data_IF_189534826799
#
_entry.id   IF_189534826799
#
_cell.length_a   1.000
_cell.length_b   1.000
_cell.length_c   1.000
_cell.angle_alpha   90.00
_cell.angle_beta   90.00
_cell.angle_gamma   90.00
#
_symmetry.space_group_name_H-M   'P 1'
#
loop_
_entity.id
_entity.type
_entity.pdbx_description
1 polymer ?
#
# COMPACT_ATOMS: atom_id res chain seq x y z
N UNK A 1 -2.69 -4.25 -24.49
CA UNK A 1 -3.03 -3.56 -25.37
C UNK A 1 -4.32 -2.87 -25.24
N UNK A 2 -5.14 -3.90 -25.48
CA UNK A 2 -6.92 -3.63 -25.12
C UNK A 2 -7.76 -2.90 -23.76
N UNK A 3 -6.71 -2.69 -23.05
CA UNK A 3 -6.98 -1.60 -21.85
C UNK A 3 -6.24 -0.23 -21.88
N UNK A 4 -5.55 -0.21 -22.99
CA UNK A 4 -4.89 1.50 -23.40
C UNK A 4 -5.85 2.19 -23.78
N UNK A 5 -6.35 3.48 -23.87
CA UNK A 5 -7.18 4.68 -24.10
C UNK A 5 -6.01 5.45 -24.73
N UNK A 6 -6.67 6.80 -25.13
CA UNK A 6 -5.65 8.38 -24.77
C UNK A 6 -5.61 8.99 -24.12
N UNK A 7 -6.25 8.42 -22.28
CA UNK A 7 -6.16 8.97 -21.61
C UNK A 7 -5.19 7.66 -20.27
N UNK A 8 -5.54 6.91 -21.03
CA UNK A 8 -4.91 5.48 -19.30
C UNK A 8 -3.50 4.85 -20.24
N UNK A 9 -2.71 4.43 -19.62
CA UNK A 9 -2.03 3.74 -20.24
C UNK A 9 -1.39 2.86 -19.34
N UNK A 10 -1.62 1.10 -19.39
CA UNK A 10 -1.35 0.48 -18.65
C UNK A 10 0.09 -0.74 -18.95
N UNK A 11 0.97 -0.43 -17.90
CA UNK A 11 1.98 -1.36 -18.00
C UNK A 11 1.76 -2.63 -17.20
N UNK A 12 2.11 -4.09 -17.70
CA UNK A 12 2.31 -4.85 -17.14
C UNK A 12 3.60 -5.54 -17.19
N UNK A 13 4.47 -4.91 -16.53
CA UNK A 13 6.15 -5.34 -16.22
C UNK A 13 5.83 -5.08 -14.51
N UNK A 14 7.66 -5.96 -14.51
CA UNK A 14 8.09 -6.07 -13.36
C UNK A 14 8.44 -4.50 -12.57
N UNK A 15 8.31 -4.09 -11.35
CA UNK A 15 8.41 -3.06 -10.66
C UNK A 15 10.25 -3.32 -10.43
N UNK A 16 10.92 -2.66 -11.20
CA UNK A 16 12.72 -2.97 -10.61
C UNK A 16 12.88 -1.34 -10.67
N UNK A 17 13.48 -0.87 -10.12
CA UNK A 17 14.35 0.73 -9.75
C UNK A 17 14.89 0.96 -11.15
N UNK A 18 14.86 -0.12 -12.03
CA UNK A 18 15.58 0.94 -13.55
C UNK A 18 14.42 1.07 -14.51
N UNK A 19 13.15 0.60 -14.07
CA UNK A 19 12.18 1.00 -14.64
C UNK A 19 11.88 2.33 -13.87
N UNK A 20 11.11 2.88 -13.03
CA UNK A 20 10.95 3.63 -11.96
C UNK A 20 11.77 4.89 -12.85
N UNK A 21 13.62 4.82 -12.74
CA UNK A 21 13.73 5.77 -13.03
C UNK A 21 13.47 6.50 -14.26
N UNK A 22 12.77 5.41 -15.55
CA UNK A 22 11.91 6.43 -16.74
C UNK A 22 10.71 6.58 -16.27
N UNK A 23 10.44 6.49 -15.02
CA UNK A 23 8.94 6.77 -15.26
C UNK A 23 8.77 8.74 -14.77
N UNK A 24 7.81 9.18 -15.41
CA UNK A 24 7.60 10.66 -14.49
C UNK A 24 7.33 11.09 -13.06
N UNK A 25 7.38 12.14 -12.49
CA UNK A 25 6.93 12.85 -10.91
C UNK A 25 4.99 12.76 -11.48
N UNK A 26 4.34 11.88 -10.22
CA UNK A 26 3.26 11.73 -9.92
C UNK A 26 2.71 12.63 -8.97
N UNK A 27 1.57 13.09 -9.37
CA UNK A 27 0.87 13.63 -7.58
C UNK A 27 0.16 12.82 -6.79
N UNK A 28 -0.36 11.77 -7.40
CA UNK A 28 -0.53 10.47 -6.73
C UNK A 28 0.37 9.21 -7.27
N UNK A 29 0.14 8.17 -6.16
CA UNK A 29 0.47 6.98 -6.20
C UNK A 29 -0.40 6.19 -5.22
N UNK A 30 -0.48 4.86 -5.62
CA UNK A 30 -1.32 4.01 -5.21
C UNK A 30 -1.03 2.54 -4.87
N UNK A 31 -0.46 1.89 -3.95
CA UNK A 31 -0.41 0.56 -3.46
C UNK A 31 -0.80 -0.25 -2.76
N UNK A 32 -1.85 -0.93 -3.34
CA UNK A 32 -3.21 -1.36 -2.80
C UNK A 32 -3.18 -2.62 -2.67
N UNK A 33 -2.97 -3.56 -1.63
CA UNK A 33 -3.20 -5.00 -1.70
C UNK A 33 -1.57 -5.33 -1.56
N UNK A 34 -0.65 -4.91 -1.53
CA UNK A 34 1.18 -5.19 -1.91
C UNK A 34 1.52 -5.46 -0.75
N UNK A 35 1.68 -4.02 0.51
CA UNK A 35 2.61 -4.49 1.71
C UNK A 35 2.63 -6.12 2.63
N UNK A 36 1.28 -6.44 2.27
CA UNK A 36 0.62 -7.20 3.14
C UNK A 36 1.56 -9.08 2.94
N UNK A 37 1.97 -9.09 1.33
CA UNK A 37 3.03 -9.52 0.70
C UNK A 37 4.13 -9.84 0.75
N UNK A 38 4.87 -8.82 1.21
CA UNK A 38 6.51 -8.42 1.39
C UNK A 38 7.15 -7.88 3.53
N UNK A 39 8.05 -8.65 2.75
CA UNK A 39 8.74 -8.73 4.07
C UNK A 39 9.20 -6.93 4.27
N UNK A 40 9.38 -6.35 5.66
CA UNK A 40 9.66 -4.71 5.81
C UNK A 40 10.97 -4.53 4.72
N UNK A 41 11.65 -5.51 4.66
CA UNK A 41 13.20 -5.16 4.07
C UNK A 41 12.85 -4.74 2.18
N UNK A 42 11.58 -5.54 2.12
CA UNK A 42 11.16 -5.17 0.48
C UNK A 42 10.04 -3.66 0.56
N UNK A 43 9.71 -3.12 1.52
CA UNK A 43 8.35 -2.59 1.45
C UNK A 43 9.32 -1.32 1.93
N UNK A 44 10.50 -1.38 2.71
CA UNK A 44 11.73 0.35 2.51
C UNK A 44 11.52 0.04 1.39
N UNK A 45 12.57 -0.78 0.78
CA UNK A 45 13.21 -0.46 -0.68
C UNK A 45 11.79 0.44 -1.51
N UNK A 46 10.91 -0.36 -1.47
CA UNK A 46 9.79 0.04 -2.51
C UNK A 46 9.74 1.81 -2.00
N UNK A 47 9.33 2.39 -0.39
CA UNK A 47 9.31 3.41 -0.14
C UNK A 47 10.21 4.63 -0.59
N UNK A 48 11.42 4.06 -0.37
CA UNK A 48 12.53 4.97 -1.31
C UNK A 48 12.38 5.57 -2.70
N UNK A 49 11.76 4.07 -2.93
CA UNK A 49 11.91 4.06 -4.59
C UNK A 49 10.43 4.98 -5.38
N UNK A 50 9.33 4.88 -4.54
CA UNK A 50 7.88 5.72 -4.42
C UNK A 50 8.26 7.40 -4.06
N UNK A 51 9.35 7.43 -3.43
CA UNK A 51 9.75 8.88 -2.68
C UNK A 51 10.53 9.45 -4.09
N UNK A 52 10.98 8.71 -4.85
CA UNK A 52 11.55 9.00 -6.04
C UNK A 52 10.58 9.63 -7.18
N UNK A 53 9.88 9.10 -7.16
CA UNK A 53 8.88 9.08 -8.38
C UNK A 53 7.81 9.91 -7.61
N UNK A 54 7.04 10.23 -6.43
CA UNK A 54 6.26 11.21 -5.99
C UNK A 54 6.79 12.91 -6.48
N UNK A 55 5.80 13.41 -6.70
CA UNK A 55 6.43 15.38 -7.03
C UNK A 55 6.33 15.81 -5.26
N UNK A 56 6.96 17.09 -5.38
CA UNK A 56 7.18 17.60 -3.98
C UNK A 56 5.57 17.93 -3.44
N UNK A 57 4.84 17.60 -2.40
CA UNK A 57 3.06 17.14 -1.47
C UNK A 57 2.66 15.92 -2.25
N UNK A 58 3.18 15.27 -3.44
CA UNK A 58 2.71 13.97 -3.88
C UNK A 58 1.96 13.29 -2.75
N UNK A 59 1.17 12.32 -3.14
CA UNK A 59 0.47 11.54 -2.14
C UNK A 59 1.05 10.22 -2.48
N UNK A 60 1.50 8.89 -1.32
CA UNK A 60 1.24 7.80 -1.68
C UNK A 60 -0.23 7.04 -0.72
N UNK A 61 -0.89 6.68 -1.27
CA UNK A 61 -2.20 5.81 -0.30
C UNK A 61 -2.09 4.47 -0.82
N UNK A 62 -1.99 3.55 0.19
CA UNK A 62 -2.24 2.30 0.88
C UNK A 62 -3.20 1.89 1.33
N UNK A 63 -3.50 0.20 0.78
CA UNK A 63 -4.66 -0.53 1.33
C UNK A 63 -4.41 -1.77 1.53
N UNK A 64 -4.31 -2.18 2.75
CA UNK A 64 -3.50 -3.55 3.33
C UNK A 64 -5.01 -4.20 4.46
N UNK A 65 -5.17 -5.48 4.46
CA UNK A 65 -5.58 -5.74 5.44
C UNK A 65 -4.81 -5.76 6.57
N UNK A 66 -5.23 -5.96 7.78
CA UNK A 66 -5.17 -5.32 9.14
C UNK A 66 -5.19 -6.27 10.02
N UNK A 67 -4.63 -6.38 10.88
CA UNK A 67 -5.23 -6.95 12.44
C UNK A 67 -5.44 -5.91 13.41
N UNK A 68 -6.33 -6.24 14.00
CA UNK A 68 -6.98 -5.10 15.31
C UNK A 68 -7.17 -5.71 16.84
N UNK A 69 -7.33 -5.15 17.59
CA UNK A 69 -7.98 -5.67 18.93
C UNK A 69 -9.55 -5.82 18.35
N UNK A 70 -10.31 -6.82 19.38
CA UNK A 70 -11.71 -6.88 19.51
C UNK A 70 -12.20 -6.98 17.70
N UNK A 71 -11.25 -7.70 16.73
CA UNK A 71 -11.93 -8.10 15.42
C UNK A 71 -12.94 -9.16 15.76
N UNK A 72 -13.98 -8.83 14.49
CA UNK A 72 -15.21 -9.77 14.42
C UNK A 72 -14.36 -10.88 13.84
N UNK A 73 -14.66 -12.49 14.53
CA UNK A 73 -13.92 -13.42 14.32
C UNK A 73 -13.61 -13.35 13.02
N UNK A 74 -14.57 -13.47 12.19
CA UNK A 74 -14.89 -14.14 10.61
C UNK A 74 -14.07 -13.15 9.81
N UNK A 75 -13.65 -11.63 10.05
CA UNK A 75 -12.81 -11.19 9.62
C UNK A 75 -11.76 -11.48 10.29
N UNK A 76 -11.26 -11.60 11.35
CA UNK A 76 -10.10 -12.04 11.95
C UNK A 76 -9.71 -13.53 10.84
N UNK A 77 -10.52 -14.50 10.65
CA UNK A 77 -9.67 -15.41 10.34
C UNK A 77 -9.85 -15.55 8.40
N UNK A 78 -10.42 -14.69 7.74
CA UNK A 78 -10.42 -14.13 6.42
C UNK A 78 -8.99 -13.68 6.62
N UNK A 79 -8.60 -12.42 7.61
CA UNK A 79 -7.23 -11.88 7.06
C UNK A 79 -6.22 -12.81 7.54
N UNK A 80 -6.34 -13.43 8.54
CA UNK A 80 -5.10 -14.98 9.14
C UNK A 80 -5.14 -16.05 7.79
N UNK A 81 -5.73 -15.97 6.91
CA UNK A 81 -5.72 -16.91 6.13
C UNK A 81 -5.68 -16.17 4.48
N UNK A 82 -5.41 -14.72 4.52
CA UNK A 82 -5.20 -13.90 3.17
C UNK A 82 -3.46 -14.56 2.75
N UNK A 83 -3.41 -14.43 1.33
CA UNK A 83 -2.31 -15.31 1.07
C UNK A 83 -1.17 -14.54 1.24
N UNK A 84 -1.22 -13.03 2.29
CA UNK A 84 -0.44 -12.29 2.43
C UNK A 84 0.60 -12.90 3.73
N UNK A 85 1.44 -13.45 3.66
CA UNK A 85 2.05 -13.75 4.81
C UNK A 85 2.28 -13.11 5.66
N UNK A 86 2.73 -11.53 5.43
CA UNK A 86 3.34 -10.94 6.10
C UNK A 86 1.73 -9.63 6.66
N UNK A 87 0.87 -9.79 6.80
CA UNK A 87 -0.24 -9.16 7.04
C UNK A 87 0.34 -8.10 8.83
N UNK A 88 -0.02 -7.03 9.16
CA UNK A 88 0.94 -6.52 9.92
C UNK A 88 -0.12 -6.12 10.80
N UNK A 89 -0.44 -5.87 12.17
CA UNK A 89 -1.40 -4.54 12.97
C UNK A 89 -1.10 -3.24 12.74
N UNK A 90 -1.80 -2.58 12.86
CA UNK A 90 -1.83 -0.94 12.56
C UNK A 90 -0.14 -0.06 12.67
N UNK A 91 0.13 -0.57 13.92
CA UNK A 91 1.64 0.06 14.27
C UNK A 91 2.33 -0.66 14.35
N UNK A 92 2.35 -1.91 13.23
CA UNK A 92 3.56 -2.51 12.16
C UNK A 92 3.79 -1.78 11.04
N UNK A 93 2.62 -1.76 10.04
CA UNK A 93 2.56 -0.67 9.52
C UNK A 93 2.72 0.55 9.77
N UNK A 94 2.09 1.19 10.35
CA UNK A 94 2.86 3.05 11.18
C UNK A 94 4.16 3.03 11.16
N UNK A 95 4.86 1.67 11.57
CA UNK A 95 6.35 1.88 12.26
C UNK A 95 7.07 2.07 10.83
N UNK A 96 6.69 1.17 9.79
CA UNK A 96 7.48 1.04 8.28
C UNK A 96 7.07 2.03 7.73
N UNK A 97 5.89 3.09 7.75
CA UNK A 97 5.16 4.53 6.63
C UNK A 97 6.22 5.52 7.57
N UNK A 98 6.08 5.57 8.40
CA UNK A 98 6.95 6.90 9.64
C UNK A 98 8.28 7.02 9.36
N UNK A 99 9.00 6.17 8.90
CA UNK A 99 10.73 5.48 8.77
C UNK A 99 10.74 6.84 6.98
N UNK A 100 9.56 6.67 6.43
CA UNK A 100 9.23 7.07 4.93
C UNK A 100 8.58 8.78 5.07
N UNK A 101 7.82 8.78 5.81
CA UNK A 101 6.87 10.01 5.12
C UNK A 101 6.13 10.46 6.34
N UNK A 102 6.33 12.30 6.66
CA UNK A 102 6.40 12.23 8.28
C UNK A 102 5.05 12.88 8.16
N UNK A 103 4.45 13.11 7.27
CA UNK A 103 2.78 13.45 7.25
C UNK A 103 1.84 12.06 6.66
N UNK A 104 1.67 11.64 7.62
CA UNK A 104 0.58 10.25 7.52
C UNK A 104 -0.82 9.89 8.18
N UNK A 105 -1.53 9.89 7.44
CA UNK A 105 -2.93 9.99 7.45
C UNK A 105 -3.15 8.50 7.87
N UNK A 106 -4.70 8.08 8.68
CA UNK A 106 -4.82 6.52 8.36
C UNK A 106 -6.79 6.68 8.99
N UNK A 107 -6.95 5.39 8.50
CA UNK A 107 -8.39 5.16 8.89
C UNK A 107 -8.35 3.26 8.44
N UNK A 108 -9.37 2.71 9.64
CA UNK A 108 -9.40 1.22 9.47
C UNK A 108 -11.00 1.29 8.91
N UNK A 109 -11.21 0.17 8.48
CA UNK A 109 -12.71 -0.09 8.01
C UNK A 109 -12.63 -1.35 7.69
N UNK A 110 -13.64 -1.77 8.38
CA UNK A 110 -14.23 -3.34 8.73
C UNK A 110 -15.69 -3.03 7.45
N UNK A 111 -15.65 -3.84 6.59
CA UNK A 111 -16.55 -4.28 5.09
C UNK A 111 -17.81 -5.05 5.93
N UNK A 112 -18.98 -4.68 5.97
CA UNK A 112 -20.06 -5.35 6.58
C UNK A 112 -20.56 -6.45 6.02
N UNK A 113 -20.44 -6.67 4.36
CA UNK A 113 -20.84 -7.70 3.91
C UNK A 113 -20.09 -9.07 3.85
N UNK A 114 -18.87 -8.45 3.67
CA UNK A 114 -17.58 -9.59 3.87
C UNK A 114 -16.95 -9.02 4.69
N UNK A 115 -17.12 -9.43 5.89
CA UNK A 115 -16.06 -8.75 7.12
C UNK A 115 -14.89 -8.82 6.90
N UNK A 116 -14.33 -7.96 6.16
CA UNK A 116 -12.35 -8.24 5.77
C UNK A 116 -12.52 -6.30 6.94
N UNK A 117 -10.93 -6.45 7.28
CA UNK A 117 -10.57 -5.29 7.84
C UNK A 117 -9.59 -4.90 7.45
N UNK A 118 -9.51 -3.69 6.37
CA UNK A 118 -8.92 -2.96 6.32
C UNK A 118 -8.08 -1.48 6.55
N UNK A 119 -7.06 -1.29 6.90
CA UNK A 119 -6.15 -0.38 7.00
C UNK A 119 -6.07 0.71 5.63
N UNK A 120 -6.18 1.72 5.43
CA UNK A 120 -6.06 2.75 4.65
C UNK A 120 -5.00 3.41 5.03
N UNK A 121 -4.27 4.73 3.99
CA UNK A 121 -2.79 5.08 4.69
C UNK A 121 -3.00 6.06 3.58
N UNK A 122 -3.10 7.50 3.98
CA UNK A 122 -2.41 8.31 2.91
C UNK A 122 -1.08 9.31 3.68
N UNK A 123 -0.42 9.22 2.76
CA UNK A 123 0.79 9.49 3.24
C UNK A 123 1.28 10.80 2.16
N UNK A 124 1.67 11.55 2.54
CA UNK A 124 2.47 13.09 2.03
C UNK A 124 4.14 12.97 2.13
N UNK A 125 4.42 13.09 0.57
CA UNK A 125 5.88 13.46 0.77
C UNK A 125 6.34 14.81 1.01
#
# INVERSE_FOLDING_TARGET
KKYNSKKNIFFCKKFSSKEIKKLPKFDLVLLFGIMHHLENKEINKIFLTLKKVLKKNGKLITCDPVFIKKQNFIAYYLVKNDAGNNVRNKNGYLKLINMHFKKVKFKIKNQKFIPYTWFYTSCEK
#
